data_IF_065363852483
#
_entry.id   IF_065363852483
#
_cell.length_a   1.000
_cell.length_b   1.000
_cell.length_c   1.000
_cell.angle_alpha   90.00
_cell.angle_beta   90.00
_cell.angle_gamma   90.00
#
_symmetry.space_group_name_H-M   'P 1'
#
loop_
_entity.id
_entity.type
_entity.pdbx_description
1 polymer ?
#
# COMPACT_ATOMS: atom_id res chain seq x y z
N UNK A 1 25.74 32.20 -7.62
CA UNK A 1 24.42 31.79 -6.72
C UNK A 1 24.04 31.20 -7.78
N UNK A 2 23.32 29.76 -8.30
CA UNK A 2 22.85 29.47 -9.45
C UNK A 2 21.49 28.31 -9.07
N UNK A 3 19.90 28.77 -8.84
CA UNK A 3 19.25 28.05 -8.10
C UNK A 3 18.78 26.98 -9.54
N UNK A 4 18.48 25.18 -9.74
CA UNK A 4 18.07 24.70 -10.28
C UNK A 4 17.01 25.12 -10.50
N UNK A 5 17.05 25.56 -12.25
CA UNK A 5 15.63 25.61 -12.81
C UNK A 5 14.77 24.64 -12.48
N UNK A 6 13.37 23.68 -11.91
CA UNK A 6 12.83 23.25 -11.41
C UNK A 6 11.85 23.02 -12.76
N UNK A 7 12.38 21.77 -13.61
CA UNK A 7 11.63 21.71 -14.60
C UNK A 7 9.76 21.07 -13.69
N UNK A 8 8.45 21.37 -14.22
CA UNK A 8 7.45 21.00 -13.51
C UNK A 8 7.16 19.68 -14.20
N UNK A 9 6.86 18.83 -13.77
CA UNK A 9 6.48 17.65 -13.65
C UNK A 9 5.49 17.67 -14.98
N UNK A 10 5.54 16.76 -16.13
CA UNK A 10 4.33 16.93 -16.84
C UNK A 10 3.70 15.70 -16.58
N UNK A 11 2.23 16.02 -16.75
CA UNK A 11 1.01 15.75 -16.13
C UNK A 11 1.14 14.00 -15.78
N UNK A 12 2.00 13.35 -17.09
CA UNK A 12 2.22 11.70 -16.80
C UNK A 12 3.44 11.45 -16.30
N UNK A 13 4.62 12.74 -15.62
CA UNK A 13 5.12 12.14 -14.53
C UNK A 13 5.74 11.76 -13.25
N UNK A 14 5.81 11.12 -12.76
CA UNK A 14 6.30 10.83 -11.23
C UNK A 14 6.54 12.05 -10.42
N UNK A 15 5.27 11.98 -9.98
CA UNK A 15 5.31 13.35 -8.43
C UNK A 15 6.88 13.40 -7.72
N UNK A 16 7.06 14.51 -6.96
CA UNK A 16 8.19 14.21 -5.99
C UNK A 16 7.33 13.45 -4.51
N UNK A 17 8.52 12.59 -4.19
CA UNK A 17 7.70 11.62 -3.53
C UNK A 17 7.14 12.43 -2.43
N UNK A 18 7.90 13.54 -1.49
CA UNK A 18 7.00 14.42 -0.81
C UNK A 18 6.29 15.39 -0.79
N UNK A 19 5.67 15.57 -2.23
CA UNK A 19 4.51 16.03 -2.84
C UNK A 19 3.23 14.95 -2.28
N UNK A 20 3.82 13.42 -2.44
CA UNK A 20 2.41 12.66 -2.23
C UNK A 20 2.47 12.18 -1.06
N UNK A 21 3.44 12.04 -0.48
CA UNK A 21 3.43 11.19 1.06
C UNK A 21 3.73 12.91 1.92
N UNK A 22 3.24 13.08 1.83
CA UNK A 22 2.62 14.71 3.35
C UNK A 22 3.34 13.71 4.68
N UNK A 23 3.36 15.34 5.24
CA UNK A 23 4.02 14.79 6.76
C UNK A 23 3.10 14.33 7.40
N UNK A 24 1.24 14.81 7.11
CA UNK A 24 0.34 14.10 7.80
C UNK A 24 -0.25 13.16 7.40
N UNK A 25 0.78 11.79 6.06
CA UNK A 25 0.83 10.52 6.05
C UNK A 25 0.64 9.25 7.01
N UNK A 26 -1.00 8.68 7.27
CA UNK A 26 -0.85 7.70 8.43
C UNK A 26 0.21 6.89 7.50
N UNK A 27 0.89 6.25 8.32
CA UNK A 27 2.03 5.20 7.78
C UNK A 27 2.29 3.98 8.46
N UNK A 28 1.64 2.55 8.19
CA UNK A 28 1.84 1.59 8.34
C UNK A 28 3.06 0.58 7.76
N UNK A 29 3.76 -0.09 8.37
CA UNK A 29 5.05 -0.94 8.17
C UNK A 29 5.05 -2.39 8.33
N UNK A 30 4.52 -3.31 7.42
CA UNK A 30 4.59 -4.59 7.19
C UNK A 30 5.44 -5.16 6.54
N UNK A 31 4.80 -6.23 5.22
CA UNK A 31 5.28 -6.96 4.49
C UNK A 31 5.87 -5.78 3.49
N UNK A 32 5.24 -4.00 3.10
CA UNK A 32 5.97 -3.31 2.53
C UNK A 32 4.98 -2.08 3.08
N UNK A 33 5.77 -0.99 3.04
CA UNK A 33 5.09 0.58 3.81
C UNK A 33 3.74 0.47 2.92
N UNK A 34 2.51 0.92 3.53
CA UNK A 34 1.32 1.61 2.74
C UNK A 34 1.21 3.00 4.09
N UNK A 35 1.00 4.13 2.91
CA UNK A 35 1.15 5.21 3.32
C UNK A 35 -0.48 5.49 3.17
N UNK A 36 -1.42 6.10 3.98
CA UNK A 36 -2.66 7.16 4.15
C UNK A 36 -2.53 8.10 4.14
N UNK A 37 -2.77 8.67 2.69
CA UNK A 37 -3.13 10.29 2.46
C UNK A 37 -4.56 10.73 2.39
N UNK A 38 -5.63 11.49 3.21
CA UNK A 38 -6.53 11.79 3.16
C UNK A 38 -7.70 10.23 2.72
N UNK A 39 -8.07 9.99 1.64
CA UNK A 39 -8.26 8.69 0.99
C UNK A 39 -7.88 7.83 0.20
N UNK A 40 -6.91 7.91 -0.41
CA UNK A 40 -5.77 8.04 -0.85
C UNK A 40 -4.79 6.76 -0.16
N UNK A 41 -4.62 5.26 -0.95
CA UNK A 41 -3.73 4.62 0.03
C UNK A 41 -2.32 4.46 -1.24
N UNK A 42 -1.37 4.74 -0.69
CA UNK A 42 -0.27 4.18 -1.66
C UNK A 42 0.85 3.23 -1.28
N UNK A 43 1.00 2.54 -1.97
CA UNK A 43 2.10 1.27 -1.61
C UNK A 43 3.44 1.17 -1.67
N UNK A 44 4.60 1.00 -0.93
CA UNK A 44 6.31 1.11 -1.31
C UNK A 44 6.40 -0.15 -1.51
N UNK A 45 6.32 -1.14 -2.51
CA UNK A 45 6.31 -2.23 -2.76
C UNK A 45 8.03 -2.49 -3.63
N UNK A 46 8.79 -3.03 -2.64
CA UNK A 46 10.37 -3.43 -3.18
C UNK A 46 10.44 -4.00 -4.14
N UNK A 47 11.48 -3.78 -5.24
CA UNK A 47 11.55 -4.24 -5.93
C UNK A 47 12.06 -5.79 -5.71
N UNK A 48 12.52 -6.47 -4.86
CA UNK A 48 12.38 -8.10 -4.38
C UNK A 48 10.86 -8.85 -4.10
N UNK A 49 10.00 -7.62 -4.03
CA UNK A 49 8.61 -8.53 -3.99
C UNK A 49 8.06 -8.34 -5.03
N UNK A 50 8.09 -7.90 -6.26
CA UNK A 50 7.50 -8.07 -7.86
C UNK A 50 7.52 -9.63 -8.23
N UNK A 51 6.95 -10.02 -8.74
CA UNK A 51 6.76 -11.40 -9.44
C UNK A 51 6.62 -12.18 -8.48
N UNK A 52 6.15 -12.35 -7.15
CA UNK A 52 5.86 -13.39 -6.32
C UNK A 52 4.66 -13.74 -5.82
N UNK A 53 4.19 -14.42 -6.13
CA UNK A 53 2.48 -15.10 -5.78
C UNK A 53 2.90 -15.02 -4.12
N UNK A 54 2.09 -14.17 -3.87
CA UNK A 54 1.51 -13.93 -2.11
C UNK A 54 0.18 -14.39 -2.16
N UNK A 55 -0.38 -15.48 -1.33
CA UNK A 55 -1.19 -15.64 -0.76
C UNK A 55 -2.02 -15.09 0.34
N UNK A 56 -3.16 -14.51 0.32
CA UNK A 56 -3.97 -13.81 1.14
C UNK A 56 -5.03 -14.48 1.29
N UNK A 57 -5.22 -14.38 2.38
CA UNK A 57 -6.33 -15.45 3.56
C UNK A 57 -7.02 -14.21 4.21
N UNK A 58 -8.31 -13.88 4.28
CA UNK A 58 -9.25 -13.14 4.72
C UNK A 58 -10.08 -14.03 5.83
N UNK A 59 -9.62 -13.49 7.23
CA UNK A 59 -10.83 -14.64 8.31
C UNK A 59 -11.31 -13.53 9.49
N UNK A 60 -12.48 -13.78 9.82
CA UNK A 60 -13.01 -13.64 10.71
C UNK A 60 -12.21 -13.19 12.09
N UNK A 61 -12.13 -12.53 12.30
CA UNK A 61 -11.11 -11.85 13.58
C UNK A 61 -11.88 -12.21 15.19
N UNK A 62 -12.96 -12.00 14.75
CA UNK A 62 -14.09 -11.58 16.06
C UNK A 62 -15.19 -12.16 16.03
N UNK A 63 -16.43 -12.67 16.26
CA UNK A 63 -17.79 -12.90 16.03
C UNK A 63 -18.62 -12.15 17.75
N UNK A 64 -19.80 -12.00 17.14
CA UNK A 64 -20.54 -11.56 18.40
C UNK A 64 -20.69 -12.40 19.46
N UNK A 65 -20.63 -12.10 20.84
CA UNK A 65 -20.65 -12.89 22.08
C UNK A 65 -21.83 -13.91 21.77
N UNK A 66 -21.76 -15.49 21.96
CA UNK A 66 -22.56 -16.44 21.34
C UNK A 66 -23.04 -16.80 19.84
N UNK A 67 -22.26 -15.53 18.77
CA UNK A 67 -22.41 -16.63 17.51
C UNK A 67 -21.39 -16.35 16.75
N UNK A 68 -21.20 -17.82 17.05
CA UNK A 68 -20.32 -18.84 16.26
C UNK A 68 -18.77 -18.80 16.64
N UNK A 69 -17.84 -18.70 15.40
CA UNK A 69 -16.55 -19.04 16.10
C UNK A 69 -15.72 -18.14 15.25
N UNK A 70 -14.80 -16.60 15.97
CA UNK A 70 -13.52 -16.26 15.28
C UNK A 70 -12.24 -17.54 15.20
N UNK A 71 -11.92 -17.63 13.25
CA UNK A 71 -11.15 -18.03 13.15
C UNK A 71 -11.78 -18.39 11.39
N UNK A 72 -12.45 -18.43 11.02
CA UNK A 72 -13.20 -19.16 10.14
C UNK A 72 -12.65 -17.92 8.76
N UNK A 73 -12.25 -19.35 7.82
CA UNK A 73 -11.87 -18.37 6.59
C UNK A 73 -13.22 -18.08 5.88
N UNK A 74 -12.70 -16.84 5.06
CA UNK A 74 -13.84 -16.05 4.86
C UNK A 74 -13.83 -16.20 3.20
N UNK A 75 -12.25 -15.62 2.83
CA UNK A 75 -12.03 -15.68 1.28
C UNK A 75 -10.57 -15.87 1.05
N UNK A 76 -9.84 -16.66 0.26
CA UNK A 76 -8.62 -16.50 -0.53
C UNK A 76 -7.98 -16.26 -1.70
N UNK A 77 -7.06 -15.89 -2.14
CA UNK A 77 -6.82 -14.62 -3.12
C UNK A 77 -5.24 -15.45 -3.42
N UNK A 78 -4.59 -15.44 -4.40
CA UNK A 78 -3.56 -15.31 -4.89
C UNK A 78 -2.80 -14.56 -5.36
N UNK A 79 -2.44 -13.06 -4.89
CA UNK A 79 -1.60 -12.29 -5.57
C UNK A 79 -0.21 -11.81 -6.12
N UNK A 80 -0.39 -10.96 -7.52
CA UNK A 80 0.93 -10.81 -8.04
C UNK A 80 0.99 -9.59 -8.35
N UNK A 81 1.98 -8.78 -7.99
CA UNK A 81 2.65 -7.74 -7.90
C UNK A 81 3.38 -7.35 -9.13
N UNK A 82 3.30 -6.96 -10.67
CA UNK A 82 3.71 -6.63 -11.68
C UNK A 82 4.39 -4.78 -11.97
N UNK A 83 5.80 -4.78 -12.60
CA UNK A 83 6.14 -3.57 -12.91
C UNK A 83 6.17 -3.17 -14.31
N UNK A 84 5.22 -2.77 -15.34
CA UNK A 84 5.09 -2.83 -16.53
C UNK A 84 5.95 -1.48 -17.18
#
# INVERSE_FOLDING_TARGET
MAKPSGKKPGKNEPQPYSKVITKEAKTDKGLFTVHKVDEKYFYEIPDTLFEREMLMVTRIAKTASGLGFGGGKLSEQVLRWQKK
#
